data_IF_399511186546
#
_entry.id   IF_399511186546
#
_cell.length_a   1.000
_cell.length_b   1.000
_cell.length_c   1.000
_cell.angle_alpha   90.00
_cell.angle_beta   90.00
_cell.angle_gamma   90.00
#
_symmetry.space_group_name_H-M   'P 1'
#
loop_
_entity.id
_entity.type
_entity.pdbx_description
1 polymer ?
#
# COMPACT_ATOMS: atom_id res chain seq x y z
N UNK A 1 62.54 51.01 63.88
CA UNK A 1 62.25 50.90 62.47
C UNK A 1 61.22 50.24 62.43
N UNK A 2 60.39 50.37 61.04
CA UNK A 2 58.72 49.21 61.02
C UNK A 2 59.09 48.82 59.93
N UNK A 3 58.81 47.19 60.06
CA UNK A 3 58.08 46.39 58.96
C UNK A 3 56.95 45.38 59.40
N UNK A 4 56.06 45.84 58.63
CA UNK A 4 54.25 44.69 59.01
C UNK A 4 54.36 43.86 57.94
N UNK A 5 53.21 43.29 58.46
CA UNK A 5 52.54 41.97 57.52
C UNK A 5 52.23 42.33 56.31
N UNK A 6 52.43 41.24 55.13
CA UNK A 6 51.20 40.76 54.86
C UNK A 6 51.20 39.64 54.24
N UNK A 7 50.48 38.35 54.59
CA UNK A 7 49.98 37.42 54.40
C UNK A 7 48.88 37.71 52.97
N UNK A 8 49.27 37.49 51.63
CA UNK A 8 48.90 37.63 50.53
C UNK A 8 47.50 36.10 50.56
N UNK A 9 46.21 36.31 51.41
CA UNK A 9 45.41 35.69 50.67
C UNK A 9 45.07 35.58 49.36
N UNK A 10 45.60 34.29 48.44
CA UNK A 10 44.90 33.82 47.64
C UNK A 10 43.28 33.52 47.29
N UNK A 11 42.39 34.31 47.15
CA UNK A 11 41.33 33.90 46.86
C UNK A 11 40.62 33.45 45.44
N UNK A 12 41.14 32.09 45.53
CA UNK A 12 40.23 30.93 44.70
C UNK A 12 39.14 31.23 44.11
N UNK A 13 38.88 31.98 43.21
CA UNK A 13 37.54 32.22 42.68
C UNK A 13 36.92 30.94 41.83
N UNK A 14 36.38 30.20 42.53
CA UNK A 14 35.36 28.69 42.47
C UNK A 14 34.32 29.00 41.49
N UNK A 15 34.03 29.87 40.41
CA UNK A 15 32.46 29.36 39.52
C UNK A 15 32.47 28.00 40.07
N UNK A 16 32.12 27.62 41.52
CA UNK A 16 31.32 26.17 41.31
C UNK A 16 29.28 27.22 40.59
N UNK A 17 29.48 27.07 39.43
CA UNK A 17 28.48 26.96 38.57
C UNK A 17 27.25 25.69 39.14
N UNK A 18 26.23 26.13 40.25
CA UNK A 18 25.58 24.89 40.71
C UNK A 18 24.37 25.29 39.55
N UNK A 19 24.86 24.61 38.53
CA UNK A 19 23.59 23.87 37.52
C UNK A 19 22.36 23.68 38.76
N UNK A 20 21.37 24.69 38.98
CA UNK A 20 20.49 23.80 39.85
C UNK A 20 19.81 23.24 38.81
N UNK A 21 19.55 22.01 38.32
CA UNK A 21 18.60 21.19 37.71
C UNK A 21 17.52 21.46 38.75
N UNK A 22 16.82 22.31 38.27
CA UNK A 22 14.96 22.36 38.09
C UNK A 22 14.22 21.06 37.50
N UNK A 23 14.32 20.07 38.11
CA UNK A 23 13.76 19.06 37.85
C UNK A 23 12.37 19.70 36.61
N UNK A 24 12.50 19.28 35.32
CA UNK A 24 11.26 20.14 34.55
C UNK A 24 10.34 19.12 35.04
N UNK A 25 9.05 19.35 35.51
CA UNK A 25 8.17 18.89 35.96
C UNK A 25 7.36 17.70 35.04
N UNK A 26 7.88 17.03 34.66
CA UNK A 26 7.45 15.97 33.65
C UNK A 26 7.77 16.15 32.28
N UNK A 27 8.99 15.92 31.45
CA UNK A 27 8.59 16.23 30.17
C UNK A 27 7.21 14.98 29.93
N UNK A 28 6.55 15.84 28.95
CA UNK A 28 5.54 14.99 28.07
C UNK A 28 5.43 14.14 26.99
N UNK A 29 5.88 13.04 27.04
CA UNK A 29 5.99 11.78 25.75
C UNK A 29 7.31 11.66 25.24
N UNK A 30 8.01 11.40 24.39
CA UNK A 30 9.29 10.70 23.92
C UNK A 30 10.09 11.59 24.49
N UNK A 31 10.14 12.48 24.17
CA UNK A 31 11.55 13.66 24.41
C UNK A 31 11.08 15.29 24.22
N UNK A 32 12.22 15.48 24.44
CA UNK A 32 12.53 17.10 24.24
C UNK A 32 12.72 17.41 22.03
N UNK A 33 11.98 18.20 21.56
CA UNK A 33 12.28 18.60 20.17
C UNK A 33 12.89 20.40 20.83
N UNK A 34 13.51 21.16 19.64
CA UNK A 34 13.66 22.06 19.64
C UNK A 34 13.05 23.18 17.96
N UNK A 35 12.30 23.92 18.24
CA UNK A 35 11.95 25.23 16.81
C UNK A 35 13.39 25.97 16.74
N UNK A 36 14.19 25.54 15.59
CA UNK A 36 15.38 26.83 15.40
C UNK A 36 14.92 28.26 15.87
N UNK A 37 15.46 29.06 16.06
CA UNK A 37 15.43 30.28 15.69
C UNK A 37 14.98 31.00 14.67
N UNK A 38 15.04 30.46 13.11
CA UNK A 38 14.77 30.88 12.21
C UNK A 38 13.47 30.50 11.92
N UNK A 39 12.83 29.75 12.72
CA UNK A 39 10.88 29.24 12.37
C UNK A 39 10.22 29.62 13.55
N UNK A 40 10.86 30.66 14.51
CA UNK A 40 10.05 31.27 15.52
C UNK A 40 10.11 32.58 14.95
N UNK A 41 8.92 33.44 15.84
CA UNK A 41 8.74 34.80 15.49
C UNK A 41 9.89 35.75 16.40
N UNK A 42 10.19 35.44 17.73
CA UNK A 42 11.00 35.73 18.80
C UNK A 42 12.90 36.09 18.15
N UNK A 43 12.72 35.20 16.90
CA UNK A 43 13.90 34.44 17.14
C UNK A 43 15.10 33.69 17.79
N UNK A 44 14.34 33.15 18.84
CA UNK A 44 14.93 32.03 20.09
C UNK A 44 14.79 31.00 19.65
N UNK A 45 15.36 30.04 20.18
CA UNK A 45 15.38 28.92 19.79
C UNK A 45 14.23 28.49 21.16
N UNK A 46 12.92 27.57 20.78
CA UNK A 46 11.89 27.48 21.62
C UNK A 46 11.96 25.55 21.66
N UNK A 47 12.37 25.29 22.78
CA UNK A 47 12.22 24.06 23.30
C UNK A 47 10.39 23.65 23.26
N UNK A 48 10.31 22.26 23.03
CA UNK A 48 8.83 21.79 22.93
C UNK A 48 8.84 19.73 23.26
N UNK A 49 7.82 19.76 23.74
CA UNK A 49 7.69 18.40 24.02
C UNK A 49 6.45 17.64 23.10
N UNK A 50 6.21 16.63 22.84
CA UNK A 50 5.20 15.78 22.20
C UNK A 50 4.46 14.48 22.91
N UNK A 51 2.99 14.36 22.93
CA UNK A 51 2.77 13.15 23.10
C UNK A 51 1.88 12.90 21.73
N UNK A 52 1.70 11.70 21.39
CA UNK A 52 0.49 11.20 20.71
C UNK A 52 1.39 11.30 19.25
N UNK A 53 2.06 11.70 19.14
CA UNK A 53 2.72 13.01 17.59
C UNK A 53 3.41 11.65 16.66
N UNK A 54 4.21 11.00 17.29
CA UNK A 54 5.09 10.18 16.43
C UNK A 54 4.36 8.28 16.02
N UNK A 55 3.48 8.23 17.29
CA UNK A 55 2.88 7.08 16.79
C UNK A 55 1.30 6.95 16.32
N UNK A 56 1.00 6.77 15.40
CA UNK A 56 0.13 6.33 14.24
C UNK A 56 -1.03 5.65 15.51
N UNK A 57 -1.29 6.01 16.68
CA UNK A 57 -1.82 4.50 17.30
C UNK A 57 -3.10 5.37 18.11
N UNK A 58 -3.96 5.12 17.37
CA UNK A 58 -5.27 5.28 17.70
C UNK A 58 -6.11 6.59 19.36
N UNK A 59 -4.75 5.99 20.57
CA UNK A 59 -5.30 5.94 21.42
C UNK A 59 -5.02 6.85 22.42
N UNK A 60 -4.15 7.90 21.25
CA UNK A 60 -3.76 9.02 22.76
C UNK A 60 -4.12 10.45 20.94
N UNK A 61 -4.88 11.46 22.02
CA UNK A 61 -4.73 12.97 21.20
C UNK A 61 -3.67 13.48 21.15
N UNK A 62 -3.08 13.99 20.32
CA UNK A 62 -1.65 14.44 19.82
C UNK A 62 -1.65 15.98 20.89
N UNK A 63 -0.55 15.69 22.01
CA UNK A 63 -0.79 17.09 22.75
C UNK A 63 1.14 17.57 22.08
N UNK A 64 1.12 19.15 22.11
CA UNK A 64 2.12 19.74 22.18
C UNK A 64 2.36 20.40 23.69
N UNK A 65 3.44 20.15 24.12
CA UNK A 65 4.27 21.31 25.40
C UNK A 65 5.06 22.19 25.06
N UNK A 66 5.08 23.18 25.06
CA UNK A 66 6.09 24.50 24.52
C UNK A 66 6.93 25.25 26.19
N UNK A 67 7.77 25.41 26.44
CA UNK A 67 8.73 25.25 27.02
C UNK A 67 9.49 27.22 26.55
N UNK A 68 9.60 27.87 27.82
CA UNK A 68 11.02 29.12 27.64
C UNK A 68 12.26 28.46 28.04
N UNK A 69 12.68 29.34 27.76
CA UNK A 69 14.76 29.28 27.71
C UNK A 69 15.26 28.86 29.16
N UNK A 70 13.69 28.69 30.15
CA UNK A 70 14.46 28.14 31.55
C UNK A 70 13.73 26.85 31.71
N UNK A 71 12.91 26.02 30.41
CA UNK A 71 12.19 25.08 30.55
C UNK A 71 10.77 25.01 31.45
N UNK A 72 10.45 26.02 31.97
CA UNK A 72 8.97 26.42 32.06
C UNK A 72 8.12 26.34 31.32
N UNK A 73 6.78 25.84 31.45
CA UNK A 73 5.74 25.25 30.54
C UNK A 73 5.45 27.18 29.93
N UNK A 74 5.45 27.40 29.25
CA UNK A 74 4.93 28.43 28.53
C UNK A 74 3.06 28.54 27.73
N UNK A 75 3.28 27.02 27.44
CA UNK A 75 2.12 26.64 26.67
C UNK A 75 1.76 25.53 26.24
N UNK A 76 0.68 25.03 26.51
CA UNK A 76 0.00 23.49 26.50
C UNK A 76 -1.11 22.95 25.35
N UNK A 77 -1.33 22.42 24.12
CA UNK A 77 -2.29 22.57 23.41
C UNK A 77 -2.27 21.34 22.91
N UNK A 78 -3.39 20.44 22.47
CA UNK A 78 -4.08 19.67 22.00
C UNK A 78 -4.59 20.12 20.71
N UNK A 79 -4.86 18.75 19.32
CA UNK A 79 -4.86 18.91 18.26
C UNK A 79 -5.91 17.32 18.26
N UNK A 80 -7.57 17.76 18.08
CA UNK A 80 -8.11 16.63 17.80
C UNK A 80 -8.28 16.27 16.56
N UNK A 81 -7.66 14.89 15.83
CA UNK A 81 -7.59 14.26 14.97
C UNK A 81 -8.65 14.30 14.49
N UNK A 82 -9.54 14.56 12.80
CA UNK A 82 -10.54 14.05 12.07
C UNK A 82 -10.50 12.54 12.06
N UNK A 83 -11.45 12.21 12.10
CA UNK A 83 -11.74 10.49 11.37
C UNK A 83 -12.54 10.25 10.33
N UNK A 84 -12.02 9.66 9.26
CA UNK A 84 -13.02 9.10 8.34
C UNK A 84 -13.38 7.88 8.52
N UNK A 85 -14.58 7.62 7.99
CA UNK A 85 -15.00 6.18 7.85
C UNK A 85 -15.34 5.64 6.41
N UNK A 86 -15.13 4.89 5.76
CA UNK A 86 -15.60 4.14 5.09
C UNK A 86 -16.08 2.28 5.08
N UNK A 87 -17.05 1.89 4.80
CA UNK A 87 -17.11 0.36 4.69
C UNK A 87 -16.85 0.08 3.53
N UNK A 88 -16.03 -1.40 4.10
CA UNK A 88 -15.93 -2.21 2.15
C UNK A 88 -17.40 -2.95 2.15
N UNK A 89 -18.17 -2.78 1.56
CA UNK A 89 -18.89 -3.70 1.13
C UNK A 89 -18.09 -4.91 -0.53
N UNK A 90 -18.43 -5.85 0.59
CA UNK A 90 -18.07 -7.41 -0.50
C UNK A 90 -18.68 -7.70 -1.69
N UNK A 91 -18.48 -7.77 -2.94
CA UNK A 91 -19.09 -7.96 -4.32
C UNK A 91 -18.69 -9.40 -4.93
N UNK A 92 -19.34 -9.79 -5.40
CA UNK A 92 -19.07 -10.92 -6.14
C UNK A 92 -19.50 -10.91 -7.98
N UNK A 93 -19.03 -11.23 -8.77
CA UNK A 93 -19.27 -11.48 -9.87
C UNK A 93 -19.36 -12.70 -10.78
N UNK A 94 -19.90 -13.54 -11.77
CA UNK A 94 -19.44 -14.62 -12.27
C UNK A 94 -19.27 -14.42 -13.49
N UNK A 95 -17.69 -14.71 -13.83
CA UNK A 95 -17.38 -14.55 -15.27
C UNK A 95 -17.03 -16.24 -15.92
N UNK A 96 -17.32 -15.97 -16.99
CA UNK A 96 -17.39 -17.34 -18.26
C UNK A 96 -16.05 -17.08 -18.79
N UNK A 97 -14.93 -18.47 -18.88
CA UNK A 97 -13.66 -18.32 -18.84
C UNK A 97 -13.78 -19.31 -20.20
N UNK A 98 -12.77 -19.17 -20.70
CA UNK A 98 -12.16 -20.35 -21.85
C UNK A 98 -10.67 -21.28 -21.71
N UNK A 99 -10.56 -22.38 -22.34
CA UNK A 99 -8.88 -22.81 -22.38
C UNK A 99 -8.33 -22.29 -23.21
N UNK A 100 -7.08 -21.25 -22.66
CA UNK A 100 -6.40 -21.34 -23.29
C UNK A 100 -5.42 -22.02 -24.40
N UNK A 101 -4.93 -22.22 -23.18
CA UNK A 101 -3.98 -23.99 -23.13
C UNK A 101 -3.38 -24.73 -22.23
N UNK A 102 -3.59 -26.10 -22.40
CA UNK A 102 -2.99 -26.85 -21.45
C UNK A 102 -1.45 -26.77 -21.32
N UNK A 103 -1.57 -26.80 -19.52
CA UNK A 103 0.14 -26.31 -19.72
C UNK A 103 0.61 -27.37 -18.83
N UNK A 104 -0.31 -28.77 -17.74
CA UNK A 104 0.23 -29.63 -17.36
C UNK A 104 -1.22 -30.43 -17.47
N UNK A 105 -0.81 -31.99 -18.37
CA UNK A 105 -1.67 -32.85 -18.49
C UNK A 105 -2.22 -33.54 -17.30
N UNK A 106 -1.64 -33.30 -16.27
CA UNK A 106 -1.81 -34.20 -14.86
C UNK A 106 -0.89 -35.61 -14.67
N UNK A 107 -1.78 -36.42 -13.60
CA UNK A 107 -0.75 -37.69 -13.97
C UNK A 107 -2.33 -38.66 -14.62
N UNK A 108 -2.13 -40.20 -15.28
CA UNK A 108 -3.38 -40.58 -15.18
C UNK A 108 -3.19 -41.84 -14.62
N UNK A 109 -4.32 -42.39 -13.82
CA UNK A 109 -4.49 -44.02 -13.44
C UNK A 109 -5.70 -44.78 -14.01
N UNK A 110 -5.27 -45.65 -14.09
CA UNK A 110 -6.33 -46.93 -14.88
C UNK A 110 -7.42 -47.38 -13.68
N UNK A 111 -8.49 -47.40 -14.29
CA UNK A 111 -9.28 -47.96 -13.49
C UNK A 111 -8.85 -49.45 -13.23
N UNK A 112 -9.08 -50.23 -12.04
CA UNK A 112 -9.18 -51.14 -11.50
C UNK A 112 -10.14 -52.43 -10.71
N UNK A 113 -11.23 -51.97 -10.59
CA UNK A 113 -12.29 -52.32 -10.02
C UNK A 113 -12.92 -53.51 -11.14
N UNK A 114 -13.84 -54.39 -10.60
CA UNK A 114 -14.47 -55.54 -11.64
C UNK A 114 -15.38 -55.24 -11.63
N UNK A 115 -16.68 -55.18 -12.38
CA UNK A 115 -17.63 -55.34 -12.42
C UNK A 115 -18.20 -56.06 -13.26
N UNK A 116 -18.56 -57.39 -12.77
CA UNK A 116 -19.55 -58.20 -13.84
C UNK A 116 -20.39 -58.55 -15.02
N UNK A 117 -20.09 -58.67 -16.06
CA UNK A 117 -21.14 -58.21 -17.31
C UNK A 117 -20.39 -56.45 -17.96
N UNK A 118 -19.70 -55.84 -17.31
CA UNK A 118 -19.33 -54.18 -17.54
C UNK A 118 -18.24 -54.07 -18.08
N UNK A 119 -16.94 -54.49 -17.00
CA UNK A 119 -15.82 -54.33 -16.52
C UNK A 119 -14.80 -54.90 -15.90
N UNK A 120 -13.64 -55.62 -16.73
CA UNK A 120 -12.90 -57.06 -16.11
C UNK A 120 -11.78 -56.32 -15.87
N UNK A 121 -10.15 -57.22 -15.73
CA UNK A 121 -9.17 -56.96 -15.91
C UNK A 121 -8.50 -56.48 -16.98
N UNK A 122 -9.02 -56.13 -17.85
CA UNK A 122 -8.48 -55.80 -19.53
C UNK A 122 -9.55 -54.43 -19.95
N UNK A 123 -10.24 -54.05 -18.96
CA UNK A 123 -10.68 -52.73 -19.43
C UNK A 123 -12.64 -53.07 -19.45
N UNK A 124 -13.46 -52.46 -20.63
CA UNK A 124 -14.76 -52.89 -20.61
C UNK A 124 -15.03 -53.77 -21.35
N UNK A 125 -15.60 -54.56 -20.60
CA UNK A 125 -16.52 -55.87 -21.35
C UNK A 125 -16.91 -55.99 -22.89
N UNK A 126 -17.50 -55.14 -22.90
CA UNK A 126 -17.82 -54.02 -24.70
C UNK A 126 -17.10 -52.52 -24.76
N UNK A 127 -16.26 -53.06 -26.08
CA UNK A 127 -15.91 -51.53 -26.89
C UNK A 127 -17.42 -50.21 -26.82
N UNK A 128 -17.07 -49.21 -26.47
CA UNK A 128 -17.92 -48.46 -26.28
C UNK A 128 -17.92 -47.49 -27.23
N UNK A 129 -18.86 -47.16 -27.63
CA UNK A 129 -18.82 -46.20 -29.23
C UNK A 129 -19.66 -44.98 -28.95
N UNK A 130 -20.73 -45.12 -28.08
CA UNK A 130 -21.56 -44.07 -27.79
C UNK A 130 -21.35 -43.52 -26.90
N UNK A 131 -21.66 -42.13 -26.24
CA UNK A 131 -21.88 -41.27 -25.09
C UNK A 131 -22.89 -42.23 -24.45
N UNK A 132 -24.05 -42.58 -24.79
CA UNK A 132 -24.85 -43.57 -23.97
C UNK A 132 -24.54 -44.51 -23.20
N UNK A 133 -23.97 -45.32 -24.20
CA UNK A 133 -23.76 -46.63 -23.68
C UNK A 133 -22.69 -45.92 -22.90
N UNK A 134 -21.34 -45.00 -22.45
CA UNK A 134 -20.84 -44.75 -21.58
C UNK A 134 -21.20 -44.67 -20.49
N UNK A 135 -22.25 -43.81 -20.81
CA UNK A 135 -23.11 -43.44 -19.24
C UNK A 135 -24.00 -44.67 -18.85
N UNK A 136 -24.13 -45.30 -19.87
CA UNK A 136 -24.88 -46.55 -18.90
C UNK A 136 -24.08 -47.62 -18.32
N UNK A 137 -22.47 -47.58 -19.00
CA UNK A 137 -21.71 -48.26 -18.35
C UNK A 137 -20.91 -47.79 -16.93
N UNK A 138 -20.80 -46.69 -17.05
CA UNK A 138 -20.78 -45.90 -15.78
C UNK A 138 -21.37 -45.94 -14.51
N UNK A 139 -22.55 -45.61 -14.72
CA UNK A 139 -23.42 -45.75 -13.87
C UNK A 139 -23.84 -47.42 -13.26
N UNK A 140 -23.37 -48.40 -14.18
CA UNK A 140 -23.30 -49.66 -13.56
C UNK A 140 -21.93 -50.13 -12.67
N UNK A 141 -20.79 -49.49 -13.34
CA UNK A 141 -19.74 -49.44 -12.49
C UNK A 141 -19.56 -48.81 -11.14
N UNK A 142 -19.93 -47.61 -11.03
CA UNK A 142 -19.99 -46.57 -9.93
C UNK A 142 -20.95 -46.12 -9.13
N UNK A 143 -22.54 -46.84 -9.68
CA UNK A 143 -24.09 -46.43 -9.16
C UNK A 143 -24.38 -45.36 -8.85
N UNK A 144 -24.82 -44.66 -8.60
CA UNK A 144 -26.39 -43.75 -8.66
C UNK A 144 -25.67 -42.24 -7.97
N UNK A 145 -24.52 -41.77 -8.31
CA UNK A 145 -23.71 -40.73 -8.31
C UNK A 145 -24.00 -39.35 -9.15
N UNK A 146 -24.06 -37.92 -8.45
CA UNK A 146 -24.63 -36.72 -9.39
C UNK A 146 -23.40 -36.87 -10.00
N UNK A 147 -23.23 -37.32 -11.36
CA UNK A 147 -22.06 -37.48 -12.72
C UNK A 147 -22.23 -36.49 -13.59
N UNK A 148 -21.37 -35.53 -13.81
CA UNK A 148 -21.79 -35.32 -15.42
C UNK A 148 -20.67 -35.35 -16.66
N UNK A 149 -21.49 -35.67 -17.45
CA UNK A 149 -20.70 -36.40 -18.83
C UNK A 149 -20.49 -35.30 -20.05
N UNK A 150 -19.15 -35.47 -20.49
CA UNK A 150 -19.05 -34.40 -21.60
C UNK A 150 -17.61 -34.94 -22.26
N UNK A 151 -17.26 -34.34 -23.17
CA UNK A 151 -16.22 -35.04 -24.05
C UNK A 151 -14.70 -33.83 -23.49
N UNK A 152 -13.91 -34.64 -23.75
CA UNK A 152 -12.59 -34.01 -22.80
C UNK A 152 -11.82 -33.29 -23.66
N UNK A 153 -10.87 -32.63 -23.71
CA UNK A 153 -10.12 -31.77 -24.12
C UNK A 153 -8.95 -32.84 -25.14
N UNK A 154 -9.41 -33.71 -25.00
CA UNK A 154 -8.28 -34.72 -26.39
C UNK A 154 -9.44 -36.05 -27.03
N UNK A 155 -11.25 -34.98 -26.82
CA UNK A 155 -11.74 -35.94 -27.51
C UNK A 155 -12.55 -37.22 -27.38
N UNK A 156 -12.09 -37.55 -26.12
CA UNK A 156 -12.76 -38.60 -25.28
C UNK A 156 -14.10 -38.57 -24.58
N UNK A 157 -14.40 -40.00 -24.41
CA UNK A 157 -15.98 -39.55 -23.21
C UNK A 157 -15.27 -39.48 -22.03
N UNK A 158 -16.06 -38.62 -21.13
CA UNK A 158 -15.19 -38.37 -20.08
C UNK A 158 -16.57 -38.25 -18.74
N UNK A 159 -16.59 -38.63 -17.66
CA UNK A 159 -17.44 -37.76 -16.00
C UNK A 159 -15.86 -37.14 -15.27
N UNK A 160 -16.94 -36.29 -15.21
CA UNK A 160 -16.86 -35.80 -13.14
C UNK A 160 -17.79 -36.00 -12.19
N UNK A 161 -17.64 -36.16 -11.00
CA UNK A 161 -18.27 -36.12 -9.72
C UNK A 161 -18.70 -33.80 -9.85
N UNK A 162 -20.33 -33.90 -9.89
CA UNK A 162 -20.72 -32.82 -9.95
C UNK A 162 -20.07 -31.77 -8.81
N UNK A 163 -19.64 -32.15 -8.05
CA UNK A 163 -18.91 -31.27 -6.85
C UNK A 163 -17.54 -31.40 -6.77
N UNK A 164 -16.67 -30.49 -6.64
CA UNK A 164 -14.65 -30.68 -6.36
C UNK A 164 -14.13 -31.03 -7.36
N UNK A 165 -14.52 -30.87 -8.54
CA UNK A 165 -13.85 -31.48 -9.69
C UNK A 165 -12.39 -30.19 -10.25
N UNK A 166 -13.33 -29.19 -10.40
CA UNK A 166 -12.19 -28.10 -10.83
C UNK A 166 -11.63 -27.48 -9.43
N UNK A 167 -9.96 -26.84 -9.37
CA UNK A 167 -9.24 -26.16 -8.93
C UNK A 167 -8.92 -24.64 -9.43
N UNK A 168 -8.83 -23.94 -8.72
CA UNK A 168 -8.36 -22.32 -9.41
C UNK A 168 -7.43 -21.30 -8.94
N UNK A 169 -6.27 -21.73 -9.40
CA UNK A 169 -4.77 -20.86 -8.65
C UNK A 169 -4.43 -20.12 -9.49
N UNK A 170 -4.00 -18.97 -9.21
CA UNK A 170 -2.59 -18.05 -9.84
C UNK A 170 -3.78 -16.46 -9.67
N UNK A 171 -3.18 -15.31 -10.40
CA UNK A 171 -3.32 -13.88 -10.27
C UNK A 171 -3.48 -13.50 -11.55
N UNK A 172 -4.33 -12.23 -11.35
CA UNK A 172 -4.70 -11.26 -12.67
C UNK A 172 -3.74 -11.65 -14.09
N UNK A 173 -2.80 -11.95 -14.27
CA UNK A 173 -2.28 -12.14 -15.42
C UNK A 173 -2.03 -13.56 -16.00
N UNK A 174 -2.57 -14.72 -14.72
CA UNK A 174 -2.59 -16.21 -15.33
C UNK A 174 -3.07 -16.69 -14.05
N UNK A 175 -4.47 -17.25 -14.93
CA UNK A 175 -5.45 -17.49 -13.97
C UNK A 175 -6.01 -19.21 -14.24
N UNK A 176 -5.15 -20.26 -13.59
CA UNK A 176 -5.02 -21.67 -13.97
C UNK A 176 -6.38 -22.59 -13.39
N UNK A 177 -7.26 -23.33 -14.01
CA UNK A 177 -7.89 -24.38 -13.74
C UNK A 177 -7.57 -25.52 -13.89
N UNK A 178 -7.11 -26.13 -12.13
CA UNK A 178 -7.11 -27.20 -12.22
C UNK A 178 -8.17 -28.36 -12.39
N UNK A 179 -8.18 -29.37 -13.23
CA UNK A 179 -9.61 -30.37 -13.50
C UNK A 179 -8.80 -31.95 -13.10
N UNK A 180 -10.06 -32.69 -12.39
CA UNK A 180 -9.92 -34.12 -12.12
C UNK A 180 -11.43 -34.62 -12.80
N UNK A 181 -11.11 -35.82 -13.33
CA UNK A 181 -11.89 -36.52 -13.79
C UNK A 181 -11.67 -37.58 -14.56
N UNK A 182 -12.10 -38.99 -15.04
CA UNK A 182 -12.25 -40.11 -15.43
C UNK A 182 -13.06 -39.92 -17.44
N UNK A 183 -11.69 -40.86 -17.82
CA UNK A 183 -12.36 -40.75 -19.32
C UNK A 183 -12.05 -42.33 -19.74
N UNK A 184 -12.83 -42.70 -20.80
CA UNK A 184 -12.91 -43.57 -21.85
C UNK A 184 -11.94 -43.40 -22.70
N UNK A 185 -10.57 -44.53 -22.48
CA UNK A 185 -9.58 -44.55 -23.82
C UNK A 185 -9.93 -45.65 -24.76
N UNK A 186 -10.53 -44.99 -26.03
CA UNK A 186 -10.26 -46.15 -26.85
C UNK A 186 -9.45 -46.83 -27.85
N UNK A 187 -8.51 -46.53 -27.15
CA UNK A 187 -7.55 -47.67 -28.08
C UNK A 187 -7.10 -48.80 -27.19
N UNK A 188 -6.84 -48.66 -25.62
CA UNK A 188 -6.95 -49.75 -24.69
C UNK A 188 -8.53 -50.18 -24.22
N UNK A 189 -9.75 -49.79 -24.79
CA UNK A 189 -11.06 -49.85 -24.02
C UNK A 189 -10.83 -50.21 -22.42
N UNK A 190 -9.79 -49.24 -22.03
CA UNK A 190 -9.82 -48.60 -20.21
C UNK A 190 -10.71 -47.31 -20.10
N UNK A 191 -10.51 -47.53 -18.54
CA UNK A 191 -11.22 -45.95 -17.97
C UNK A 191 -10.10 -45.37 -17.01
N UNK A 192 -9.82 -44.32 -17.15
CA UNK A 192 -8.87 -43.82 -16.84
C UNK A 192 -9.11 -42.57 -15.96
N UNK A 193 -8.45 -42.59 -14.71
CA UNK A 193 -8.84 -41.11 -13.61
C UNK A 193 -7.84 -40.45 -14.21
N UNK A 194 -7.69 -38.85 -13.95
CA UNK A 194 -6.89 -38.07 -14.74
C UNK A 194 -7.05 -37.10 -13.82
N UNK A 195 -5.72 -36.42 -12.48
CA UNK A 195 -6.02 -35.95 -11.57
C UNK A 195 -4.81 -34.57 -11.72
N UNK A 196 -5.06 -33.87 -11.70
CA UNK A 196 -3.94 -32.23 -11.78
C UNK A 196 -3.77 -32.36 -13.24
N UNK A 197 -4.58 -31.58 -13.87
CA UNK A 197 -4.86 -31.39 -15.19
C UNK A 197 -4.68 -29.79 -15.33
N UNK A 198 -3.57 -29.34 -15.37
CA UNK A 198 -4.05 -27.73 -15.32
C UNK A 198 -3.73 -27.14 -16.68
N UNK A 199 -5.02 -25.98 -16.39
CA UNK A 199 -5.28 -25.36 -17.91
C UNK A 199 -4.93 -24.07 -17.30
N UNK A 200 -4.47 -23.32 -18.29
CA UNK A 200 -4.28 -21.51 -18.77
C UNK A 200 -5.98 -21.22 -19.58
N UNK A 201 -6.78 -20.25 -18.86
CA UNK A 201 -7.51 -19.82 -19.17
C UNK A 201 -7.66 -18.26 -19.20
N UNK A 202 -8.66 -18.24 -20.57
CA UNK A 202 -8.86 -16.63 -20.51
C UNK A 202 -10.64 -16.44 -19.82
N UNK A 203 -10.23 -15.01 -19.36
CA UNK A 203 -11.20 -15.00 -18.74
C UNK A 203 -12.20 -13.60 -19.46
N UNK A 204 -13.41 -13.62 -19.50
CA UNK A 204 -14.13 -12.77 -19.82
C UNK A 204 -14.65 -11.97 -19.22
N UNK A 205 -14.00 -10.47 -18.88
CA UNK A 205 -14.53 -9.32 -17.87
C UNK A 205 -14.95 -8.07 -18.28
N UNK A 206 -15.58 -8.37 -19.59
CA UNK A 206 -16.46 -7.62 -20.66
C UNK A 206 -17.67 -6.69 -19.80
N UNK A 207 -18.54 -8.02 -19.18
CA UNK A 207 -19.97 -8.00 -18.98
C UNK A 207 -19.79 -8.44 -17.52
N UNK A 208 -19.60 -8.08 -16.41
CA UNK A 208 -19.43 -8.72 -15.03
C UNK A 208 -20.65 -7.84 -14.81
N UNK A 209 -21.45 -8.68 -14.05
CA UNK A 209 -22.42 -8.38 -13.04
C UNK A 209 -22.51 -8.50 -11.39
N UNK A 210 -21.85 -7.14 -10.74
CA UNK A 210 -21.34 -7.16 -10.05
C UNK A 210 -22.75 -7.20 -8.52
N UNK A 211 -22.86 -8.00 -7.86
CA UNK A 211 -23.52 -8.46 -6.66
C UNK A 211 -22.73 -8.24 -5.38
N UNK A 212 -23.79 -7.55 -4.21
CA UNK A 212 -22.97 -8.47 -2.58
C UNK A 212 -23.19 -9.38 -2.37
N UNK A 213 -22.00 -9.93 -1.84
CA UNK A 213 -21.43 -10.78 -1.70
C UNK A 213 -22.30 -10.92 0.00
N UNK A 214 -22.85 -11.72 0.31
CA UNK A 214 -23.31 -12.08 1.48
C UNK A 214 -22.72 -12.96 2.35
N UNK A 215 -21.82 -13.98 1.45
CA UNK A 215 -20.72 -14.88 2.32
C UNK A 215 -19.72 -13.94 3.25
N UNK A 216 -19.53 -13.25 2.82
CA UNK A 216 -18.52 -12.08 3.50
C UNK A 216 -19.19 -10.94 4.48
N UNK A 217 -18.44 -10.59 5.57
CA UNK A 217 -19.21 -9.77 6.22
C UNK A 217 -18.25 -8.46 5.93
N UNK A 218 -18.93 -6.77 5.89
CA UNK A 218 -18.15 -6.05 5.68
C UNK A 218 -17.84 -5.53 6.43
N UNK A 219 -16.56 -4.82 6.26
CA UNK A 219 -15.64 -4.25 6.52
C UNK A 219 -15.52 -2.79 7.16
N UNK A 220 -15.04 -2.20 8.15
CA UNK A 220 -14.91 -0.69 8.34
C UNK A 220 -13.46 -0.56 7.85
N UNK A 221 -13.19 0.56 7.39
CA UNK A 221 -11.96 1.33 6.90
C UNK A 221 -11.66 2.34 8.01
N UNK A 222 -11.11 2.58 8.96
CA UNK A 222 -10.59 4.34 8.98
C UNK A 222 -9.71 4.53 8.97
N UNK A 223 -9.77 5.84 8.32
CA UNK A 223 -8.85 6.67 8.16
C UNK A 223 -8.65 7.98 9.39
N UNK A 224 -7.61 8.73 9.44
CA UNK A 224 -7.42 9.65 10.69
C UNK A 224 -6.52 10.53 10.56
N UNK A 225 -7.01 11.93 10.31
CA UNK A 225 -5.64 12.85 10.40
C UNK A 225 -4.00 12.66 11.16
N UNK A 226 -3.19 13.00 10.62
CA UNK A 226 -1.94 12.56 11.09
C UNK A 226 -0.77 14.06 10.59
N UNK A 227 -0.56 14.26 12.09
CA UNK A 227 0.42 14.90 12.14
C UNK A 227 1.82 14.80 11.69
N UNK A 228 2.54 15.51 10.80
CA UNK A 228 3.77 14.97 10.04
C UNK A 228 5.22 15.91 10.82
N UNK A 229 6.47 15.31 10.61
CA UNK A 229 7.28 16.07 10.58
C UNK A 229 7.28 17.21 9.31
N UNK A 230 7.77 18.34 9.11
CA UNK A 230 8.13 19.09 8.44
C UNK A 230 9.41 19.19 8.50
N UNK A 231 10.24 18.93 7.49
CA UNK A 231 11.81 19.20 6.75
C UNK A 231 11.96 20.58 6.15
N UNK A 232 12.54 21.46 6.77
CA UNK A 232 12.64 22.66 6.49
C UNK A 232 14.40 23.21 5.95
N UNK A 233 14.48 23.19 5.32
CA UNK A 233 15.58 23.71 4.42
C UNK A 233 15.73 25.44 4.36
N UNK A 234 16.63 26.27 5.61
CA UNK A 234 16.49 27.53 5.70
C UNK A 234 17.54 28.06 4.98
N UNK A 235 17.86 28.57 3.85
CA UNK A 235 18.98 28.86 3.15
C UNK A 235 19.09 30.32 3.78
N UNK A 236 18.38 31.00 4.35
CA UNK A 236 18.40 32.65 4.70
C UNK A 236 19.30 32.57 5.98
N UNK A 237 18.75 31.57 6.54
CA UNK A 237 19.69 31.14 8.44
C UNK A 237 21.28 30.94 8.38
N UNK A 238 21.25 30.09 7.89
CA UNK A 238 21.93 28.81 8.03
C UNK A 238 22.06 27.82 6.60
N UNK A 239 23.25 27.60 5.48
CA UNK A 239 23.36 27.44 4.48
C UNK A 239 23.30 25.41 4.29
N UNK A 240 23.82 25.17 5.36
CA UNK A 240 23.90 23.61 5.90
C UNK A 240 23.20 22.64 6.52
N UNK A 241 21.99 23.31 7.45
CA UNK A 241 21.49 22.68 8.09
C UNK A 241 19.72 22.66 8.04
N UNK A 242 19.50 21.36 7.59
CA UNK A 242 18.24 21.06 7.47
C UNK A 242 17.37 20.89 9.08
N UNK A 243 16.25 21.37 9.47
CA UNK A 243 15.61 20.94 10.62
C UNK A 243 14.19 20.35 10.27
N UNK A 244 14.11 19.39 10.95
CA UNK A 244 12.76 17.89 10.85
C UNK A 244 12.15 18.19 12.19
N UNK A 245 10.89 19.49 12.21
CA UNK A 245 10.01 20.04 13.12
C UNK A 245 8.75 19.76 12.81
N UNK A 246 8.28 19.30 14.21
CA UNK A 246 6.59 19.34 14.15
C UNK A 246 6.02 20.50 14.07
N UNK A 247 6.53 21.55 15.05
CA UNK A 247 5.70 22.78 15.08
C UNK A 247 7.05 23.64 14.41
N UNK A 248 6.20 24.90 14.14
CA UNK A 248 6.76 26.57 13.56
C UNK A 248 6.00 27.69 14.08
N UNK A 249 6.80 28.65 14.67
CA UNK A 249 5.53 29.79 13.97
C UNK A 249 5.71 30.92 12.86
N UNK A 250 6.73 30.86 12.02
CA UNK A 250 7.27 31.89 10.78
C UNK A 250 7.08 31.23 9.56
N UNK A 251 6.36 30.16 9.63
CA UNK A 251 7.36 29.32 8.06
C UNK A 251 5.61 29.50 7.47
N UNK A 252 4.48 29.09 7.89
CA UNK A 252 3.36 29.53 6.81
C UNK A 252 2.66 30.72 7.17
N UNK A 253 2.78 31.05 8.62
CA UNK A 253 2.14 32.44 9.06
C UNK A 253 3.02 33.27 9.79
N UNK A 254 2.64 34.24 9.99
CA UNK A 254 3.45 35.34 10.36
C UNK A 254 2.65 35.67 11.97
N UNK A 255 2.06 34.98 12.45
CA UNK A 255 1.33 35.47 13.65
C UNK A 255 1.88 34.79 15.20
N UNK A 256 1.93 34.78 15.88
CA UNK A 256 2.10 34.10 17.24
C UNK A 256 1.71 33.04 17.79
N UNK A 257 1.37 32.34 16.31
CA UNK A 257 0.48 30.96 16.81
C UNK A 257 1.50 30.15 16.29
N UNK A 258 1.30 29.13 16.85
CA UNK A 258 2.38 27.74 16.24
C UNK A 258 1.28 26.93 15.15
N UNK A 259 2.10 26.31 14.14
CA UNK A 259 1.56 25.71 13.15
C UNK A 259 2.19 24.28 13.11
N UNK A 260 1.37 23.10 12.13
CA UNK A 260 1.80 22.11 11.47
C UNK A 260 1.54 21.96 10.96
N UNK A 261 1.77 20.76 9.85
CA UNK A 261 1.72 19.69 8.87
C UNK A 261 0.75 18.65 9.54
N UNK A 262 -0.41 18.55 8.72
CA UNK A 262 -1.46 17.10 8.51
C UNK A 262 -1.49 16.37 7.24
N UNK A 263 -1.61 15.47 7.49
CA UNK A 263 -2.57 14.81 6.45
C UNK A 263 -3.91 14.51 6.77
N UNK A 264 -4.57 14.89 6.02
CA UNK A 264 -6.02 15.00 5.83
C UNK A 264 -6.75 14.39 4.89
N UNK A 265 -8.15 14.01 4.78
CA UNK A 265 -8.48 13.28 4.21
C UNK A 265 -10.03 14.20 3.28
N UNK A 266 -10.64 14.03 1.98
CA UNK A 266 -11.72 14.68 1.99
C UNK A 266 -12.59 13.76 0.73
N UNK A 267 -14.03 13.34 1.27
CA UNK A 267 -14.83 12.82 0.58
C UNK A 267 -14.47 13.26 -1.12
N UNK A 268 -14.64 12.51 -2.04
CA UNK A 268 -14.54 12.61 -3.27
C UNK A 268 -15.30 11.14 -4.14
N UNK A 269 -15.61 11.61 -5.48
CA UNK A 269 -16.30 10.82 -5.98
C UNK A 269 -15.53 9.61 -6.36
N UNK A 270 -16.10 8.25 -6.99
CA UNK A 270 -15.52 7.32 -7.10
C UNK A 270 -14.58 7.45 -8.00
N UNK A 271 -13.35 7.22 -7.99
CA UNK A 271 -11.91 7.30 -9.22
C UNK A 271 -12.45 6.14 -10.52
N UNK A 272 -12.38 6.47 -11.39
CA UNK A 272 -12.54 6.19 -12.89
C UNK A 272 -11.57 4.85 -12.84
N UNK A 273 -10.43 4.57 -12.03
CA UNK A 273 -9.61 3.41 -11.78
C UNK A 273 -9.59 3.28 -10.29
N UNK A 274 -10.91 2.45 -9.99
CA UNK A 274 -10.26 1.78 -8.56
C UNK A 274 -9.15 0.40 -8.47
N UNK A 275 -8.38 0.87 -7.87
CA UNK A 275 -7.57 -0.61 -7.74
C UNK A 275 -8.07 -1.09 -6.46
N UNK A 276 -9.42 -1.88 -6.54
CA UNK A 276 -9.98 -2.89 -5.61
C UNK A 276 -9.31 -3.93 -6.37
N UNK A 277 -8.83 -4.46 -5.09
CA UNK A 277 -7.92 -5.85 -5.34
C UNK A 277 -8.84 -7.02 -5.98
N UNK A 278 -8.93 -7.12 -7.10
CA UNK A 278 -10.11 -8.56 -7.65
C UNK A 278 -9.43 -9.86 -7.36
N UNK A 279 -10.07 -10.40 -6.61
CA UNK A 279 -10.01 -11.87 -5.69
C UNK A 279 -10.63 -12.38 -6.86
N UNK A 280 -10.02 -14.34 -6.78
CA UNK A 280 -10.69 -14.99 -7.70
C UNK A 280 -11.12 -16.12 -6.43
N UNK A 281 -11.82 -16.34 -6.22
CA UNK A 281 -13.17 -17.11 -5.10
C UNK A 281 -13.84 -18.52 -5.47
N UNK A 282 -12.87 -19.22 -6.59
CA UNK A 282 -13.02 -20.67 -7.05
C UNK A 282 -14.01 -20.18 -7.80
N UNK A 283 -15.22 -21.66 -8.54
CA UNK A 283 -15.78 -21.74 -9.77
C UNK A 283 -17.11 -22.26 -8.93
N UNK A 284 -18.25 -21.42 -9.87
CA UNK A 284 -20.00 -21.45 -9.12
C UNK A 284 -20.29 -21.76 -10.41
N UNK A 285 -21.05 -23.13 -11.05
CA UNK A 285 -21.76 -23.51 -11.90
C UNK A 285 -21.14 -22.97 -13.31
N UNK A 286 -20.13 -23.49 -12.91
CA UNK A 286 -18.78 -23.71 -14.19
C UNK A 286 -18.74 -22.51 -14.64
N UNK A 287 -18.84 -20.88 -13.75
CA UNK A 287 -18.13 -19.75 -13.80
C UNK A 287 -17.29 -19.25 -12.50
N UNK A 288 -16.11 -18.66 -13.12
CA UNK A 288 -15.18 -18.12 -12.02
C UNK A 288 -15.99 -17.34 -11.22
N UNK A 289 -15.75 -17.15 -10.32
CA UNK A 289 -16.07 -16.30 -9.07
C UNK A 289 -15.05 -15.58 -8.90
N UNK A 290 -15.69 -14.23 -8.85
CA UNK A 290 -14.60 -12.92 -8.63
C UNK A 290 -15.42 -12.07 -7.94
N UNK A 291 -14.44 -11.91 -6.68
CA UNK A 291 -14.77 -10.66 -5.54
C UNK A 291 -13.55 -9.94 -5.57
N UNK A 292 -14.51 -8.39 -5.09
CA UNK A 292 -13.86 -7.03 -4.98
C UNK A 292 -14.57 -6.69 -3.41
N UNK A 293 -13.85 -5.89 -3.14
CA UNK A 293 -14.26 -5.15 -1.85
C UNK A 293 -14.53 -3.88 -2.42
N UNK A 294 -15.54 -3.53 -2.09
CA UNK A 294 -16.03 -1.95 -2.68
C UNK A 294 -16.41 -0.97 -1.84
N UNK A 295 -15.37 0.39 -1.06
CA UNK A 295 -15.84 1.50 -0.35
C UNK A 295 -16.98 1.98 -0.84
N UNK A 296 -18.11 2.28 0.51
CA UNK A 296 -19.24 2.77 0.22
C UNK A 296 -18.63 4.18 0.29
N UNK A 297 -17.80 5.08 1.07
CA UNK A 297 -17.31 6.10 0.15
C UNK A 297 -15.81 6.55 0.17
N UNK A 298 -15.66 7.35 -1.13
CA UNK A 298 -13.97 7.09 -1.45
C UNK A 298 -13.33 8.49 -1.14
N UNK A 299 -12.06 8.15 -0.64
CA UNK A 299 -11.05 9.71 0.38
C UNK A 299 -10.15 9.55 -0.14
N UNK A 300 -9.97 10.83 -0.51
CA UNK A 300 -8.31 11.75 -1.33
C UNK A 300 -8.15 12.24 -0.43
N UNK A 301 -6.53 11.87 -0.37
CA UNK A 301 -5.63 12.11 0.86
C UNK A 301 -5.22 13.93 0.51
N UNK A 302 -5.10 14.97 1.30
CA UNK A 302 -4.15 15.98 0.76
C UNK A 302 -3.72 16.35 2.16
N UNK A 303 -2.73 17.51 2.31
CA UNK A 303 -1.96 18.31 2.85
C UNK A 303 -2.30 19.29 3.41
N UNK A 304 -2.48 19.74 4.74
CA UNK A 304 -3.06 20.72 5.59
C UNK A 304 -2.14 21.39 6.35
N UNK A 305 -1.74 22.90 6.11
CA UNK A 305 -1.21 23.58 7.30
C UNK A 305 -2.55 23.97 8.38
N UNK A 306 -2.08 23.61 9.38
CA UNK A 306 -2.69 24.40 10.40
C UNK A 306 -1.92 24.86 11.71
N UNK A 307 -2.86 25.58 12.53
CA UNK A 307 -2.47 26.47 13.42
C UNK A 307 -2.80 25.58 14.61
N UNK A 308 -2.35 25.92 15.90
CA UNK A 308 -2.52 25.40 17.24
C UNK A 308 -3.96 24.91 17.52
N UNK A 309 -5.17 25.84 16.93
CA UNK A 309 -6.21 25.51 17.65
C UNK A 309 -6.98 24.83 16.41
N UNK A 310 -6.31 23.94 15.32
CA UNK A 310 -6.20 23.19 14.91
C UNK A 310 -7.23 23.05 13.49
N UNK A 311 -7.44 25.26 13.12
CA UNK A 311 -7.89 25.31 12.02
C UNK A 311 -6.80 25.32 10.67
N UNK A 312 -7.56 25.05 9.59
CA UNK A 312 -6.65 24.76 8.41
C UNK A 312 -6.29 26.26 8.04
N UNK A 313 -5.55 26.53 7.60
CA UNK A 313 -4.70 27.91 7.24
C UNK A 313 -4.70 27.79 5.68
N UNK A 314 -4.18 26.95 4.79
CA UNK A 314 -4.32 26.60 3.46
C UNK A 314 -4.38 25.17 3.24
N UNK A 315 -4.32 24.35 1.52
CA UNK A 315 -3.77 23.23 1.67
C UNK A 315 -2.37 22.83 0.31
N UNK A 316 -1.92 22.34 0.43
CA UNK A 316 -0.73 21.83 -0.19
C UNK A 316 -1.23 20.15 -1.10
N UNK A 317 -1.21 20.63 -2.45
CA UNK A 317 -1.20 19.18 -3.04
C UNK A 317 -0.49 18.04 -2.42
N UNK A 318 -0.90 16.77 -2.32
CA UNK A 318 -0.46 15.62 -1.84
C UNK A 318 -0.06 14.75 -2.83
N UNK A 319 1.57 14.82 -2.95
CA UNK A 319 2.22 13.70 -3.74
C UNK A 319 2.49 12.39 -3.47
N UNK A 320 2.68 12.50 -2.01
CA UNK A 320 2.83 10.73 -1.94
C UNK A 320 2.61 10.92 0.07
N UNK A 321 1.77 10.93 0.20
CA UNK A 321 1.23 11.23 1.53
C UNK A 321 2.03 11.61 2.31
N UNK A 322 2.60 13.21 1.72
CA UNK A 322 3.37 14.08 2.22
C UNK A 322 4.62 14.03 2.70
N UNK A 323 5.36 12.57 2.01
CA UNK A 323 6.52 11.77 2.78
C UNK A 323 7.36 12.53 1.93
N UNK A 324 7.64 13.08 0.73
CA UNK A 324 8.19 14.07 -0.50
C UNK A 324 8.12 15.05 -0.26
N UNK A 325 7.80 15.53 1.02
CA UNK A 325 7.40 17.44 1.04
C UNK A 325 8.68 17.85 1.69
N UNK A 326 9.51 18.78 1.07
CA UNK A 326 10.15 20.12 1.68
C UNK A 326 10.14 21.04 1.83
N UNK A 327 9.92 22.02 2.33
CA UNK A 327 10.15 23.19 2.85
C UNK A 327 11.67 24.08 2.41
N UNK A 328 11.62 24.88 1.63
CA UNK A 328 12.59 25.57 1.37
C UNK A 328 12.71 27.16 1.58
N UNK A 329 13.06 27.96 2.48
CA UNK A 329 13.32 29.30 2.46
C UNK A 329 14.54 29.74 1.88
N UNK A 330 14.50 30.73 1.51
CA UNK A 330 15.57 31.39 0.39
C UNK A 330 15.44 32.99 -0.29
N UNK A 331 16.09 33.63 0.32
CA UNK A 331 15.93 35.17 -0.48
C UNK A 331 14.77 35.71 0.18
N UNK A 332 14.14 35.43 1.18
CA UNK A 332 13.04 35.81 1.73
C UNK A 332 11.61 35.65 0.98
N UNK A 333 12.33 33.89 0.53
CA UNK A 333 10.58 33.62 0.02
C UNK A 333 10.82 32.53 0.49
N UNK A 334 9.58 31.75 0.78
CA UNK A 334 9.49 30.06 1.09
C UNK A 334 8.71 29.29 -0.57
N UNK A 335 9.46 27.99 -0.86
CA UNK A 335 8.99 26.99 -1.46
C UNK A 335 8.69 25.99 -0.75
N UNK A 336 7.98 25.20 -1.79
CA UNK A 336 7.25 23.84 -1.45
C UNK A 336 7.45 22.84 -2.55
N UNK A 337 8.53 21.98 -2.09
CA UNK A 337 8.78 21.15 -2.87
C UNK A 337 8.25 20.00 -2.67
N UNK A 338 7.69 19.24 -4.32
CA UNK A 338 6.77 18.15 -3.70
C UNK A 338 6.68 16.89 -4.99
N UNK A 339 6.88 16.08 -4.25
CA UNK A 339 6.92 14.79 -5.12
C UNK A 339 5.41 14.45 -5.88
N UNK A 340 4.76 14.62 -6.77
CA UNK A 340 3.02 13.85 -7.14
C UNK A 340 3.67 12.94 -7.99
N UNK A 341 2.23 11.64 -7.76
CA UNK A 341 2.10 10.23 -8.11
C UNK A 341 1.24 10.42 -9.01
N UNK A 342 1.62 10.05 -10.55
CA UNK A 342 0.97 10.06 -11.33
C UNK A 342 0.34 8.71 -11.90
N UNK A 343 0.03 7.69 -10.62
CA UNK A 343 -0.02 6.26 -11.35
C UNK A 343 0.82 5.87 -12.22
N UNK A 344 0.75 4.42 -11.94
CA UNK A 344 1.49 3.55 -12.93
C UNK A 344 2.93 3.39 -12.96
N UNK A 345 3.77 4.00 -11.84
CA UNK A 345 5.32 3.94 -11.15
C UNK A 345 5.95 5.21 -12.13
N UNK A 346 4.53 6.26 -12.67
CA UNK A 346 5.23 7.53 -12.61
C UNK A 346 4.84 8.92 -11.79
N UNK A 347 6.19 9.58 -11.80
CA UNK A 347 6.36 9.95 -10.77
C UNK A 347 6.64 11.83 -11.45
N UNK A 348 6.54 13.24 -10.50
CA UNK A 348 6.93 14.22 -11.26
C UNK A 348 7.25 14.92 -9.72
N UNK A 349 7.75 16.16 -9.95
CA UNK A 349 8.42 16.74 -8.43
C UNK A 349 7.93 18.37 -9.39
N UNK A 350 7.34 18.61 -8.31
CA UNK A 350 6.58 20.25 -8.29
C UNK A 350 7.19 21.16 -7.23
N UNK A 351 7.27 22.28 -7.55
CA UNK A 351 7.93 23.49 -7.02
C UNK A 351 6.94 24.62 -6.59
N UNK A 352 6.37 24.70 -5.41
CA UNK A 352 5.29 26.19 -5.62
C UNK A 352 6.06 26.95 -4.71
N UNK A 353 5.63 28.13 -5.03
CA UNK A 353 5.87 29.45 -3.91
C UNK A 353 5.01 30.02 -3.22
N UNK A 354 4.90 29.99 -1.59
CA UNK A 354 4.28 30.34 -0.99
C UNK A 354 3.89 32.14 -1.00
N UNK A 355 2.74 32.62 -1.11
CA UNK A 355 2.11 33.75 -1.08
C UNK A 355 2.50 34.61 0.03
N UNK A 356 3.60 36.04 -0.06
CA UNK A 356 4.10 36.49 1.55
C UNK A 356 2.96 37.06 1.92
N UNK A 357 1.70 36.40 1.62
CA UNK A 357 0.16 37.11 2.89
C UNK A 357 -0.34 35.95 2.96
N UNK A 358 0.48 34.78 2.96
CA UNK A 358 0.08 33.46 4.22
C UNK A 358 -0.94 32.63 3.62
N UNK A 359 -1.43 32.36 2.91
CA UNK A 359 -1.99 31.51 2.29
C UNK A 359 -2.73 31.17 0.99
N UNK A 360 -1.87 31.94 -0.12
CA UNK A 360 -2.07 31.22 -1.69
C UNK A 360 -0.67 30.40 -1.59
N UNK A 361 -0.84 29.41 -2.69
CA UNK A 361 0.60 28.95 -3.48
C UNK A 361 0.28 28.49 -4.30
N UNK A 362 1.49 29.29 -5.12
CA UNK A 362 1.82 29.29 -7.12
C UNK A 362 2.52 28.34 -7.40
N UNK A 363 2.18 27.50 -8.38
CA UNK A 363 3.07 26.61 -9.10
C UNK A 363 3.89 27.55 -9.88
N UNK A 364 5.09 27.14 -9.56
CA UNK A 364 6.27 28.25 -10.22
C UNK A 364 6.79 26.84 -11.30
N UNK A 365 7.13 25.67 -11.22
CA UNK A 365 7.68 24.99 -12.08
C UNK A 365 7.52 22.90 -11.83
N UNK A 366 7.11 22.50 -12.74
CA UNK A 366 7.32 20.85 -13.10
C UNK A 366 8.12 20.25 -13.59
N UNK A 367 8.56 19.34 -13.29
CA UNK A 367 9.51 18.48 -14.10
C UNK A 367 8.34 17.83 -14.99
N UNK A 368 8.99 16.91 -16.28
CA UNK A 368 8.41 16.27 -16.71
C UNK A 368 8.15 14.48 -16.38
N UNK A 369 7.28 14.09 -16.24
CA UNK A 369 7.01 12.39 -15.70
C UNK A 369 8.18 12.07 -15.70
N UNK A 370 8.86 11.29 -14.64
CA UNK A 370 9.94 10.76 -14.51
C UNK A 370 9.09 9.32 -14.51
N UNK A 371 9.33 8.81 -15.59
CA UNK A 371 9.39 7.21 -15.63
C UNK A 371 10.74 6.57 -14.78
N UNK A 372 10.32 5.70 -13.84
CA UNK A 372 11.28 5.13 -13.42
C UNK A 372 12.69 4.22 -14.48
N UNK A 373 13.36 4.74 -14.60
CA UNK A 373 14.59 4.35 -15.60
C UNK A 373 14.54 2.95 -16.09
N UNK A 374 14.09 3.05 -16.99
CA UNK A 374 14.20 1.84 -17.71
C UNK A 374 15.35 1.17 -17.79
N UNK A 375 15.15 -0.43 -17.27
CA UNK A 375 16.87 -0.87 -17.07
C UNK A 375 16.91 -2.04 -18.57
N UNK A 376 18.05 -1.69 -19.14
CA UNK A 376 18.31 -2.47 -19.93
C UNK A 376 19.45 -3.59 -20.10
N UNK A 377 19.47 -4.85 -20.67
CA UNK A 377 20.80 -5.36 -20.98
C UNK A 377 21.56 -5.22 -21.90
N UNK A 378 22.83 -5.71 -22.07
CA UNK A 378 23.75 -5.37 -23.09
C UNK A 378 23.48 -5.56 -24.93
N UNK A 379 21.98 -6.32 -24.82
CA UNK A 379 21.86 -6.83 -26.14
C UNK A 379 20.55 -5.42 -26.29
N UNK A 380 20.65 -4.73 -25.57
CA UNK A 380 19.22 -3.33 -25.83
C UNK A 380 17.98 -3.99 -25.45
N UNK A 381 17.62 -5.18 -25.07
CA UNK A 381 16.15 -5.21 -24.27
C UNK A 381 16.00 -5.06 -23.07
N UNK A 382 14.74 -4.94 -22.50
CA UNK A 382 14.63 -4.27 -21.64
C UNK A 382 14.59 -5.21 -20.39
N UNK A 383 15.02 -5.28 -19.31
CA UNK A 383 15.17 -6.12 -18.46
C UNK A 383 14.55 -5.61 -16.94
N UNK A 384 14.13 -6.34 -15.97
CA UNK A 384 13.67 -6.03 -14.94
C UNK A 384 14.32 -5.37 -13.90
N UNK A 385 14.41 -4.56 -12.81
CA UNK A 385 15.58 -4.17 -11.81
C UNK A 385 16.22 -4.59 -10.96
N UNK A 386 15.75 -6.27 -10.61
CA UNK A 386 16.36 -7.37 -10.00
C UNK A 386 17.12 -8.04 -11.46
N UNK A 387 17.36 -7.88 -12.03
CA UNK A 387 18.00 -8.30 -13.49
C UNK A 387 19.48 -8.63 -12.93
N UNK A 388 20.27 -9.32 -12.76
CA UNK A 388 21.59 -9.59 -12.04
C UNK A 388 22.71 -9.19 -13.19
N UNK A 389 24.06 -8.70 -12.94
CA UNK A 389 24.71 -8.94 -14.28
C UNK A 389 25.13 -7.07 -14.48
N UNK A 390 25.43 -6.41 -16.19
CA UNK A 390 25.91 -5.05 -16.29
C UNK A 390 24.39 -4.75 -16.84
N UNK A 391 23.52 -3.52 -16.09
CA UNK A 391 22.85 -3.44 -16.96
C UNK A 391 23.18 -1.64 -17.17
N UNK A 392 21.93 -1.15 -18.45
CA UNK A 392 22.06 -0.07 -18.91
C UNK A 392 20.58 0.75 -18.43
N UNK A 393 21.19 1.57 -18.00
CA UNK A 393 19.75 2.84 -17.74
C UNK A 393 19.40 3.52 -18.56
N UNK A 394 18.27 3.86 -18.33
CA UNK A 394 17.68 4.56 -19.81
C UNK A 394 18.46 6.17 -19.71
N UNK A 395 18.97 6.32 -20.73
CA UNK A 395 20.25 7.37 -20.41
C UNK A 395 21.69 6.70 -20.76
N UNK A 396 21.82 5.61 -20.87
CA UNK A 396 23.17 5.17 -21.30
C UNK A 396 24.35 4.56 -20.42
N UNK A 397 24.08 5.41 -18.76
CA UNK A 397 24.43 4.92 -17.64
C UNK A 397 24.76 3.34 -17.39
N UNK A 398 26.03 2.90 -17.63
CA UNK A 398 26.37 1.24 -17.27
C UNK A 398 26.42 0.83 -15.64
N UNK A 399 25.62 0.02 -15.45
CA UNK A 399 26.15 0.20 -13.95
C UNK A 399 26.04 -1.47 -13.64
N UNK A 400 26.86 -1.95 -12.76
CA UNK A 400 26.48 -3.62 -12.06
C UNK A 400 25.68 -3.75 -11.18
N UNK A 401 24.42 -4.75 -11.12
CA UNK A 401 23.48 -4.85 -10.45
C UNK A 401 23.49 -6.03 -9.93
N UNK A 402 24.09 -6.31 -8.46
CA UNK A 402 24.12 -7.42 -7.99
C UNK A 402 23.37 -8.41 -7.29
#
# INVERSE_FOLDING_TARGET
>A
MKRTLLVSAFAVMALAASAQISEVTKVKGDGFDFIPKGLTTTGVITPYSTIGVENNSSNQTPEFTVYDASFNVEKTFQYDPRVFKSNLVPMKALADFKTKKVVKEGYEKAYWDKVDGVYGYDGFETPITTMDEFKAAVSQLIGDGELVYFTDYKGNFAYHNKYDWQEVSGKYDSIYVSERYSYYNPSDNKLYEVNDLTKLVEVDMSKLAWKVDDSRESSEVTQQERIMQTEVYDFDANYNEDSYVYLTQNVFNNDDKYEFLVECYRQVSQPEASPNSLMINGIENGKLVLCQDVPDKYYESYIAVKNEDGKELFTIPNGNNGKDLSIYRMNGKIYIGNSEYLGNGETQYVIYLLDNTGTGITELARTNVVKSAKTFNMAGMKVGKNAKGIVILQGGKKYFNK
#
